data_IF_530401256988
#
_entry.id   IF_530401256988
#
_cell.length_a   1.000
_cell.length_b   1.000
_cell.length_c   1.000
_cell.angle_alpha   90.00
_cell.angle_beta   90.00
_cell.angle_gamma   90.00
#
_symmetry.space_group_name_H-M   'P 1'
#
loop_
_entity.id
_entity.type
_entity.pdbx_description
1 polymer ?
#
# COMPACT_ATOMS: atom_id res chain seq x y z
N UNK A 1 11.05 -12.36 7.90
CA UNK A 1 9.53 -12.04 8.92
C UNK A 1 10.04 -12.21 10.14
N UNK A 2 10.79 -11.99 10.82
CA UNK A 2 11.25 -11.90 12.10
C UNK A 2 10.63 -10.81 12.83
N UNK A 3 10.66 -9.56 12.17
CA UNK A 3 9.96 -8.60 12.63
C UNK A 3 8.83 -8.07 13.01
N UNK A 4 7.92 -8.93 12.22
CA UNK A 4 6.37 -9.33 12.29
C UNK A 4 6.02 -10.01 13.02
N UNK A 5 6.56 -11.14 13.25
CA UNK A 5 6.45 -12.17 13.98
C UNK A 5 6.63 -11.46 16.08
N UNK A 6 7.77 -10.80 15.96
CA UNK A 6 7.55 -9.75 17.15
C UNK A 6 6.93 -8.74 17.34
N UNK A 7 6.03 -7.95 16.11
CA UNK A 7 5.44 -6.99 16.21
C UNK A 7 3.64 -7.59 16.61
N UNK A 8 3.79 -8.82 16.24
CA UNK A 8 2.24 -9.68 16.79
C UNK A 8 2.41 -10.41 18.04
N UNK A 9 3.45 -10.91 18.91
CA UNK A 9 3.41 -11.10 19.51
C UNK A 9 3.83 -10.20 20.91
N UNK A 10 4.02 -8.82 20.77
CA UNK A 10 3.73 -7.41 21.67
C UNK A 10 2.90 -7.29 21.58
N UNK A 11 1.74 -7.05 20.68
CA UNK A 11 0.20 -7.07 20.16
C UNK A 11 -0.51 -7.91 20.86
N UNK A 12 0.07 -9.02 21.55
CA UNK A 12 -0.72 -9.81 22.33
C UNK A 12 -0.68 -9.46 23.58
N UNK A 13 0.02 -8.84 24.34
CA UNK A 13 0.27 -8.29 25.54
C UNK A 13 -0.46 -6.68 25.37
N UNK A 14 -0.88 -6.54 24.25
CA UNK A 14 -1.92 -5.01 24.63
C UNK A 14 -3.67 -5.26 25.20
N UNK A 15 -3.71 -3.79 25.32
CA UNK A 15 -4.80 -3.84 25.60
C UNK A 15 -6.36 -4.01 24.57
N UNK A 16 -7.24 -4.75 25.31
CA UNK A 16 -8.34 -4.71 23.69
C UNK A 16 -8.57 -3.71 22.68
N UNK A 17 -8.95 -2.73 22.92
CA UNK A 17 -8.91 -1.00 22.69
C UNK A 17 -7.76 -0.62 21.32
N UNK A 18 -6.84 -1.51 22.22
CA UNK A 18 -4.92 -1.07 21.09
C UNK A 18 -4.84 -2.40 20.27
N UNK A 19 -5.58 -3.57 20.41
CA UNK A 19 -5.28 -4.59 19.67
C UNK A 19 -6.25 -4.15 18.55
N UNK A 20 -7.45 -3.55 18.89
CA UNK A 20 -8.67 -2.87 17.91
C UNK A 20 -7.74 -1.50 16.82
N UNK A 21 -7.21 -0.74 17.33
CA UNK A 21 -6.80 0.19 16.81
C UNK A 21 -5.18 -0.31 15.98
N UNK A 22 -4.91 -0.78 16.22
CA UNK A 22 -3.45 -1.63 15.53
C UNK A 22 -4.45 -2.53 14.24
N UNK A 23 -5.49 -3.15 14.49
CA UNK A 23 -6.07 -3.93 13.24
C UNK A 23 -6.44 -2.74 12.22
N UNK A 24 -7.33 -1.43 12.81
CA UNK A 24 -7.79 -0.46 11.79
C UNK A 24 -6.69 0.20 11.17
N UNK A 25 -5.32 0.48 11.85
CA UNK A 25 -4.14 1.04 11.75
C UNK A 25 -3.43 0.29 10.06
N UNK A 26 -3.31 -1.31 10.49
CA UNK A 26 -2.91 -2.39 9.19
C UNK A 26 -3.97 -2.23 8.05
N UNK A 27 -5.46 -2.20 8.18
CA UNK A 27 -6.40 -2.32 7.41
C UNK A 27 -6.78 -0.70 6.69
N UNK A 28 -6.29 0.66 7.10
CA UNK A 28 -6.51 1.27 6.10
C UNK A 28 -5.52 2.46 6.50
N UNK A 29 -5.00 3.22 5.06
CA UNK A 29 -4.04 4.13 4.97
C UNK A 29 -4.70 5.60 5.92
N UNK A 30 -6.12 5.78 6.26
CA UNK A 30 -6.05 6.82 7.06
C UNK A 30 -7.11 6.27 8.15
N UNK A 31 -7.32 6.73 9.61
CA UNK A 31 -8.36 6.66 10.44
C UNK A 31 -9.52 7.66 9.91
N UNK A 32 -10.84 7.08 9.92
CA UNK A 32 -12.01 8.10 9.70
C UNK A 32 -12.16 8.57 11.57
N UNK A 33 -13.44 9.25 11.77
CA UNK A 33 -13.70 10.01 12.65
C UNK A 33 -14.56 8.52 13.29
N UNK A 34 -15.47 7.97 12.58
CA UNK A 34 -16.12 7.24 13.14
C UNK A 34 -15.37 5.46 14.01
N UNK A 35 -13.84 5.84 13.17
CA UNK A 35 -12.91 4.71 13.46
C UNK A 35 -12.15 4.98 14.81
N UNK A 36 -12.13 7.12 15.01
CA UNK A 36 -11.61 6.94 16.30
C UNK A 36 -12.75 7.39 17.69
N UNK A 37 -14.29 7.48 17.31
CA UNK A 37 -15.02 7.25 17.98
C UNK A 37 -15.23 5.85 18.65
N UNK A 38 -15.23 5.06 18.08
CA UNK A 38 -15.10 3.55 18.38
C UNK A 38 -14.30 3.02 18.69
N UNK A 39 -12.71 3.50 18.91
CA UNK A 39 -11.60 3.62 20.30
C UNK A 39 -11.88 3.94 21.13
N UNK A 40 -12.71 5.21 21.19
CA UNK A 40 -13.07 6.21 22.51
C UNK A 40 -13.96 5.64 22.99
N UNK A 41 -15.02 4.37 22.49
CA UNK A 41 -16.35 3.75 23.11
C UNK A 41 -15.51 3.12 23.78
N UNK A 42 -14.55 1.90 23.38
CA UNK A 42 -14.06 1.03 23.86
C UNK A 42 -13.07 1.17 24.97
N UNK A 43 -12.23 2.21 25.36
CA UNK A 43 -11.13 2.84 26.15
C UNK A 43 -12.22 3.10 27.05
N UNK A 44 -13.40 3.60 26.87
CA UNK A 44 -14.39 4.14 27.98
C UNK A 44 -15.11 3.11 28.91
N UNK A 45 -15.78 1.80 27.99
CA UNK A 45 -16.09 0.72 28.34
C UNK A 45 -15.09 0.00 29.51
N UNK A 46 -13.85 -0.03 28.49
CA UNK A 46 -12.97 -0.94 29.79
C UNK A 46 -12.45 0.02 31.20
N UNK A 47 -12.86 1.28 31.15
CA UNK A 47 -12.52 1.64 32.15
C UNK A 47 -13.63 1.67 33.40
N UNK A 48 -14.99 1.34 33.12
CA UNK A 48 -15.94 0.64 33.65
C UNK A 48 -15.79 -0.15 34.53
N UNK A 49 -16.50 -0.77 35.92
CA UNK A 49 -15.74 -2.04 36.94
C UNK A 49 -16.95 -3.18 36.57
N UNK A 50 -18.01 -2.91 35.66
CA UNK A 50 -18.75 -3.94 35.22
C UNK A 50 -18.68 -3.87 34.13
N UNK A 51 -17.89 -3.64 32.99
CA UNK A 51 -17.44 -3.97 31.81
C UNK A 51 -17.34 -5.51 31.16
N UNK A 52 -18.22 -5.60 30.00
CA UNK A 52 -17.61 -6.86 29.65
C UNK A 52 -17.01 -6.52 28.43
N UNK A 53 -16.40 -7.37 28.00
CA UNK A 53 -15.24 -7.15 26.95
C UNK A 53 -15.79 -7.48 25.92
N UNK A 54 -17.06 -7.42 25.24
CA UNK A 54 -17.36 -7.17 24.11
C UNK A 54 -17.21 -7.16 23.27
N UNK A 55 -16.47 -8.15 22.02
CA UNK A 55 -16.00 -7.59 20.79
C UNK A 55 -14.37 -8.16 20.77
N UNK A 56 -13.53 -8.11 22.01
CA UNK A 56 -12.25 -7.39 21.32
C UNK A 56 -11.70 -9.03 20.97
N UNK A 57 -11.58 -8.79 19.62
CA UNK A 57 -10.87 -9.44 18.33
C UNK A 57 -9.12 -9.57 18.65
N UNK A 58 -7.99 -10.20 19.35
CA UNK A 58 -6.74 -10.62 19.10
C UNK A 58 -6.43 -10.04 17.75
N UNK A 59 -5.02 -9.17 17.60
CA UNK A 59 -4.60 -8.97 16.48
C UNK A 59 -3.32 -10.04 15.66
N UNK A 60 -3.98 -10.08 14.47
CA UNK A 60 -3.37 -11.81 14.09
C UNK A 60 -2.54 -11.41 12.67
N UNK A 61 -1.89 -12.43 12.42
CA UNK A 61 -1.03 -12.32 10.87
C UNK A 61 -2.14 -12.08 9.78
N UNK A 62 -3.54 -12.17 9.90
CA UNK A 62 -4.83 -12.18 8.72
C UNK A 62 -5.06 -10.71 9.01
N UNK A 63 -4.71 -9.84 10.11
CA UNK A 63 -4.71 -8.20 9.88
C UNK A 63 -3.87 -7.18 9.42
N UNK A 64 -2.87 -7.94 8.93
CA UNK A 64 -1.68 -7.51 8.03
C UNK A 64 -1.85 -7.48 6.64
N UNK A 65 -2.30 -6.70 5.98
CA UNK A 65 -1.96 -6.72 4.45
C UNK A 65 -0.96 -6.92 3.82
N UNK A 66 -1.35 -8.52 3.12
CA UNK A 66 -0.50 -9.54 1.95
C UNK A 66 0.43 -10.16 3.01
N UNK A 67 0.73 -10.14 4.50
CA UNK A 67 1.43 -11.09 4.86
C UNK A 67 0.90 -12.56 5.74
N UNK A 68 -0.62 -12.83 5.17
CA UNK A 68 -1.27 -13.93 5.43
C UNK A 68 -1.54 -15.04 4.46
N UNK A 69 -0.77 -14.38 2.84
CA UNK A 69 -1.23 -15.43 1.66
C UNK A 69 -0.04 -16.28 1.94
N UNK A 70 1.05 -15.57 2.06
CA UNK A 70 2.34 -16.90 1.79
C UNK A 70 2.57 -16.98 0.38
N UNK A 71 1.81 -16.37 -0.81
CA UNK A 71 2.16 -15.86 -2.10
C UNK A 71 3.50 -15.06 -2.54
N UNK A 72 4.50 -15.27 -2.83
CA UNK A 72 5.18 -14.52 -3.60
C UNK A 72 4.86 -13.63 -4.74
N UNK A 73 4.71 -12.36 -4.21
CA UNK A 73 4.52 -11.97 -5.37
C UNK A 73 5.94 -10.62 -6.65
N UNK A 74 5.79 -11.12 -7.60
CA UNK A 74 7.25 -10.39 -8.12
C UNK A 74 6.36 -9.16 -9.39
N UNK A 75 6.91 -8.25 -9.24
CA UNK A 75 6.66 -7.02 -10.34
C UNK A 75 7.03 -7.49 -11.89
N UNK A 76 6.43 -7.46 -12.52
CA UNK A 76 7.04 -7.87 -13.64
C UNK A 76 7.08 -6.81 -14.88
N UNK A 77 6.02 -5.57 -15.10
CA UNK A 77 5.74 -4.79 -15.76
C UNK A 77 5.13 -3.65 -15.74
N UNK A 78 5.55 -3.16 -16.22
CA UNK A 78 4.23 -1.51 -16.03
C UNK A 78 3.39 -1.38 -18.08
N UNK A 79 2.24 -1.48 -17.67
CA UNK A 79 1.85 -1.04 -19.12
C UNK A 79 0.80 0.54 -19.10
N UNK A 80 0.48 0.60 -20.15
CA UNK A 80 -1.10 1.28 -20.03
C UNK A 80 -0.84 2.79 -19.81
N UNK A 81 0.82 3.08 -19.53
CA UNK A 81 1.20 4.44 -18.83
C UNK A 81 0.17 5.99 -19.51
N UNK A 82 -0.51 6.44 -18.93
CA UNK A 82 -1.59 7.78 -19.50
C UNK A 82 -1.23 8.79 -18.74
N UNK A 83 -1.02 10.01 -19.33
CA UNK A 83 -0.89 10.93 -18.67
C UNK A 83 0.39 10.94 -17.63
N UNK A 84 1.19 10.35 -17.42
CA UNK A 84 2.62 10.38 -16.70
C UNK A 84 3.67 11.25 -17.09
N UNK A 85 3.97 12.24 -16.63
CA UNK A 85 4.61 13.42 -17.03
C UNK A 85 4.53 13.47 -18.54
N UNK A 86 5.85 13.71 -19.45
CA UNK A 86 5.55 13.55 -21.12
C UNK A 86 5.68 12.40 -21.51
N UNK A 87 5.30 11.13 -20.91
CA UNK A 87 5.49 9.70 -21.37
C UNK A 87 4.63 9.75 -22.62
N UNK A 88 5.03 9.16 -23.50
CA UNK A 88 4.00 8.91 -24.44
C UNK A 88 2.55 7.42 -23.79
N UNK A 89 1.27 8.13 -23.97
CA UNK A 89 0.33 7.15 -23.66
C UNK A 89 0.16 6.05 -24.25
N UNK A 90 -0.15 4.90 -23.44
CA UNK A 90 0.00 3.25 -23.76
C UNK A 90 1.65 3.16 -23.79
N UNK A 91 2.08 3.16 -23.39
CA UNK A 91 3.78 3.24 -22.90
C UNK A 91 3.71 1.83 -22.07
N UNK A 92 4.90 0.68 -22.39
CA UNK A 92 4.93 0.08 -21.63
C UNK A 92 6.41 -0.71 -21.84
N UNK A 93 7.00 -1.19 -20.48
CA UNK A 93 8.20 -1.90 -20.20
C UNK A 93 8.43 -3.02 -19.54
N UNK A 94 9.10 -3.98 -19.47
CA UNK A 94 8.93 -5.08 -19.08
C UNK A 94 10.37 -4.74 -17.22
N UNK A 95 10.05 -5.36 -16.44
CA UNK A 95 10.90 -5.41 -15.67
C UNK A 95 11.75 -7.19 -15.38
N UNK A 96 12.82 -7.10 -14.87
CA UNK A 96 13.46 -8.36 -15.03
C UNK A 96 12.31 -9.14 -13.67
N UNK A 97 11.97 -10.45 -13.50
CA UNK A 97 11.48 -11.34 -12.39
C UNK A 97 12.57 -11.59 -11.12
N UNK A 98 13.54 -11.28 -11.40
CA UNK A 98 15.02 -11.71 -10.92
C UNK A 98 15.94 -10.77 -10.91
N UNK A 99 16.67 -10.22 -9.73
CA UNK A 99 18.25 -9.61 -10.18
C UNK A 99 17.62 -8.24 -9.90
N UNK A 100 18.18 -7.43 -10.72
CA UNK A 100 18.18 -5.78 -10.76
C UNK A 100 17.67 -5.01 -11.82
N UNK A 101 16.79 -4.21 -12.05
CA UNK A 101 16.55 -3.47 -13.32
C UNK A 101 16.85 -2.28 -13.23
N UNK A 102 18.21 -1.59 -13.94
CA UNK A 102 18.21 -0.08 -13.93
C UNK A 102 17.42 0.67 -14.76
N UNK A 103 16.91 1.74 -14.50
CA UNK A 103 16.51 2.56 -15.04
C UNK A 103 17.50 3.91 -14.92
N UNK A 104 18.04 4.44 -16.38
CA UNK A 104 19.22 5.13 -16.66
C UNK A 104 18.69 6.32 -17.43
N UNK A 105 19.46 7.54 -17.77
CA UNK A 105 19.29 8.18 -19.08
C UNK A 105 20.09 9.70 -18.38
N UNK A 106 19.78 10.86 -19.09
CA UNK A 106 19.90 12.20 -18.47
C UNK A 106 19.08 12.77 -17.47
N UNK A 107 19.64 13.88 -16.82
CA UNK A 107 18.54 15.13 -16.42
C UNK A 107 17.32 15.52 -17.47
N UNK A 108 16.07 15.29 -16.88
CA UNK A 108 15.13 15.38 -17.37
C UNK A 108 14.59 14.24 -18.60
N UNK A 109 15.26 13.17 -18.36
CA UNK A 109 14.43 12.08 -19.32
C UNK A 109 13.53 11.23 -19.28
N UNK A 110 12.88 11.76 -17.82
CA UNK A 110 11.87 10.88 -16.58
C UNK A 110 12.28 10.15 -16.04
N UNK A 111 13.09 9.82 -15.51
CA UNK A 111 13.28 8.68 -14.21
C UNK A 111 12.81 8.83 -12.94
N UNK A 112 12.56 10.17 -12.54
CA UNK A 112 12.30 10.50 -11.17
C UNK A 112 10.25 10.20 -11.64
N UNK A 113 9.70 10.43 -12.68
CA UNK A 113 8.58 9.59 -13.54
C UNK A 113 8.07 8.36 -12.68
N UNK A 114 9.04 7.48 -13.41
CA UNK A 114 8.60 5.94 -13.42
C UNK A 114 9.10 5.81 -12.08
N UNK A 115 9.74 6.53 -11.08
CA UNK A 115 9.79 5.96 -9.75
C UNK A 115 8.41 6.71 -9.05
N UNK A 116 7.93 7.75 -9.11
CA UNK A 116 6.58 8.00 -8.87
C UNK A 116 5.91 7.08 -9.05
N UNK A 117 5.15 6.55 -9.95
CA UNK A 117 4.21 5.38 -10.14
C UNK A 117 4.74 4.31 -9.64
N UNK A 118 5.39 3.94 -9.25
CA UNK A 118 5.96 2.88 -8.47
C UNK A 118 5.21 3.27 -7.12
N UNK A 119 6.13 4.34 -6.56
CA UNK A 119 5.78 4.83 -5.10
C UNK A 119 4.36 4.29 -4.85
N UNK A 120 3.65 5.18 -5.82
CA UNK A 120 1.83 4.77 -5.42
C UNK A 120 1.69 3.40 -5.41
N UNK A 121 1.99 2.09 -6.27
CA UNK A 121 1.80 1.04 -6.40
C UNK A 121 2.63 0.51 -5.50
N UNK A 122 3.18 0.19 -4.90
CA UNK A 122 4.31 -0.37 -3.84
C UNK A 122 3.72 0.55 -2.77
N UNK A 123 4.32 -0.53 -1.40
CA UNK A 123 3.81 -0.07 -0.12
C UNK A 123 5.35 0.88 0.47
N UNK A 124 5.03 2.29 0.15
CA UNK A 124 6.37 3.14 -0.02
C UNK A 124 5.48 4.05 1.22
N UNK A 125 6.43 4.46 2.28
CA UNK A 125 6.54 5.19 3.13
C UNK A 125 6.21 6.48 2.94
N UNK A 126 6.53 6.84 1.53
CA UNK A 126 6.15 8.23 1.01
C UNK A 126 5.63 8.19 -0.45
N UNK A 127 4.31 8.03 -0.20
CA UNK A 127 3.75 8.29 -1.64
C UNK A 127 3.55 9.71 -2.11
N UNK A 128 3.80 9.95 -3.36
CA UNK A 128 4.15 11.02 -3.96
C UNK A 128 2.97 10.94 -4.81
N UNK A 129 2.63 12.60 -5.54
CA UNK A 129 1.50 12.60 -6.62
C UNK A 129 2.49 11.99 -8.04
N UNK A 130 1.79 11.48 -8.50
CA UNK A 130 2.23 11.23 -10.16
C UNK A 130 1.70 12.30 -11.10
N UNK A 131 2.64 13.09 -11.45
CA UNK A 131 2.32 14.27 -11.85
C UNK A 131 2.07 14.07 -13.57
N UNK A 132 1.21 15.39 -14.54
CA UNK A 132 0.66 14.95 -15.75
C UNK A 132 1.85 15.68 -16.66
N UNK A 133 1.68 15.73 -18.13
CA UNK A 133 2.74 16.00 -18.47
C UNK A 133 2.67 17.45 -18.46
N UNK A 134 3.71 18.53 -18.40
CA UNK A 134 4.28 19.83 -18.04
C UNK A 134 3.70 20.66 -19.36
N UNK A 135 4.10 20.35 -20.41
CA UNK A 135 4.27 20.80 -21.76
C UNK A 135 2.72 20.68 -22.51
N UNK A 136 1.26 19.92 -21.79
CA UNK A 136 0.43 19.93 -22.41
C UNK A 136 -0.76 19.39 -21.74
N UNK A 137 -1.76 19.87 -20.96
CA UNK A 137 -2.67 19.07 -20.48
C UNK A 137 -3.20 18.37 -21.08
N UNK A 138 -3.82 16.90 -21.14
CA UNK A 138 -5.05 16.75 -21.68
C UNK A 138 -6.28 17.11 -21.82
N UNK A 139 -6.92 16.85 -22.86
CA UNK A 139 -7.94 17.39 -23.08
C UNK A 139 -8.93 16.43 -23.34
N UNK A 140 -10.20 16.22 -22.84
CA UNK A 140 -9.94 16.47 -21.29
C UNK A 140 -9.51 16.21 -20.61
N UNK A 141 -9.56 16.67 -19.47
CA UNK A 141 -8.25 16.27 -18.21
C UNK A 141 -8.14 14.87 -17.71
N UNK A 142 -7.60 14.37 -17.76
CA UNK A 142 -7.29 12.49 -16.88
C UNK A 142 -6.25 12.58 -16.21
N UNK A 143 -6.75 11.92 -15.30
CA UNK A 143 -5.40 11.43 -13.87
C UNK A 143 -4.45 10.51 -14.88
N UNK A 144 -3.22 10.93 -14.61
CA UNK A 144 -2.22 10.02 -14.45
C UNK A 144 -2.22 8.24 -14.30
N UNK A 145 -2.02 7.47 -14.84
CA UNK A 145 -2.79 6.13 -14.99
C UNK A 145 -1.38 5.40 -15.43
N UNK A 146 -1.75 3.95 -15.04
CA UNK A 146 -0.94 2.75 -15.73
C UNK A 146 -0.80 1.59 -14.77
N UNK A 147 -0.91 0.48 -15.29
CA UNK A 147 -1.29 -0.37 -15.16
C UNK A 147 0.06 -1.32 -14.72
N UNK A 148 0.09 -2.43 -13.84
CA UNK A 148 1.26 -3.15 -13.64
C UNK A 148 0.84 -4.59 -13.85
N UNK A 149 2.08 -5.24 -14.65
CA UNK A 149 1.81 -6.87 -14.83
C UNK A 149 2.55 -7.36 -13.70
N UNK A 150 2.21 -8.64 -12.90
CA UNK A 150 3.00 -9.00 -11.58
C UNK A 150 2.70 -10.58 -11.91
N UNK A 151 3.37 -11.23 -11.49
CA UNK A 151 3.62 -12.74 -10.65
C UNK A 151 3.29 -13.24 -9.49
N UNK A 152 2.06 -14.01 -9.61
CA UNK A 152 1.94 -14.61 -8.25
C UNK A 152 2.27 -15.92 -8.22
N UNK A 153 3.02 -16.58 -7.39
CA UNK A 153 3.78 -17.53 -7.39
C UNK A 153 4.31 -18.55 -8.69
N UNK A 154 4.85 -17.48 -9.63
CA UNK A 154 4.86 -17.38 -10.97
C UNK A 154 4.09 -17.57 -12.34
N UNK A 155 3.01 -17.57 -11.46
CA UNK A 155 1.50 -16.85 -12.81
C UNK A 155 1.43 -15.75 -13.14
N UNK A 156 1.04 -15.32 -14.14
CA UNK A 156 0.92 -13.99 -14.18
C UNK A 156 -0.81 -13.83 -13.91
N UNK A 157 -0.88 -12.80 -13.31
CA UNK A 157 -1.60 -11.64 -13.35
C UNK A 157 -2.19 -10.39 -13.69
N UNK A 158 -3.23 -9.94 -14.26
CA UNK A 158 -3.13 -8.77 -14.96
C UNK A 158 -4.42 -8.21 -13.91
#
# INVERSE_FOLDING_TARGET
MPLLDEIIGWAGGLRPWQQEALRRIFARAELTQDDIETILRMVREQEREDATTGGARPFTLDDVPGAGSGATVRLVGVSGLDQVNGFPSGRAFDLAPEGMTIFFGHNGAGKSGYARVFKNACNARHRVEVLPDAFGAATPARLPSADFAILVDGTPET
#
